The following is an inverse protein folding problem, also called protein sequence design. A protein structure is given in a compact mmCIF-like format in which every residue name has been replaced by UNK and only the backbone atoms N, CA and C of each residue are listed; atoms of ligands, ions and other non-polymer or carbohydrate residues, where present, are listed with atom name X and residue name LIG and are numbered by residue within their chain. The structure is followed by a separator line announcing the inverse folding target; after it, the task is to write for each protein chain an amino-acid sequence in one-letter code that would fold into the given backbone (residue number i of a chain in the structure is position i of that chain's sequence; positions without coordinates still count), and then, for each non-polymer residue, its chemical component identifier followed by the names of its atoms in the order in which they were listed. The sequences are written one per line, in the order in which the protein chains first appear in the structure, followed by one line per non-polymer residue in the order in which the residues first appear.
data_IF_013158377337
#
_entry.id   IF_013158377337
#
_cell.length_a   1.000
_cell.length_b   1.000
_cell.length_c   1.000
_cell.angle_alpha   90.00
_cell.angle_beta   90.00
_cell.angle_gamma   90.00
#
_symmetry.space_group_name_H-M   'P 1'
#
loop_
_entity.id
_entity.type
_entity.pdbx_description
1 polymer ?
#
# COMPACT_ATOMS: atom_id res chain seq x y z
N UNK A 1 18.19 14.16 -24.79
CA UNK A 1 18.82 13.52 -23.52
C UNK A 1 18.16 12.85 -22.56
N UNK A 2 18.33 11.46 -22.04
CA UNK A 2 17.44 10.61 -21.15
C UNK A 2 18.30 11.09 -20.10
N UNK A 3 17.94 11.91 -18.51
CA UNK A 3 18.32 11.62 -17.48
C UNK A 3 18.55 9.98 -17.11
N UNK A 4 19.48 10.05 -16.19
CA UNK A 4 19.81 8.82 -15.65
C UNK A 4 18.95 8.54 -14.72
N UNK A 5 18.19 7.56 -14.89
CA UNK A 5 17.40 6.82 -13.77
C UNK A 5 17.94 6.62 -12.60
N UNK A 6 18.13 7.20 -11.37
CA UNK A 6 18.43 6.43 -10.01
C UNK A 6 17.87 4.97 -10.06
N UNK A 7 18.37 3.87 -10.13
CA UNK A 7 18.06 2.60 -9.67
C UNK A 7 16.80 2.94 -8.41
N UNK A 8 15.86 3.22 -8.53
CA UNK A 8 14.57 3.23 -7.95
C UNK A 8 15.11 2.06 -6.96
N UNK A 9 15.20 2.31 -5.44
CA UNK A 9 15.67 0.91 -4.38
C UNK A 9 14.20 0.34 -4.54
N UNK A 10 14.57 -1.07 -4.89
CA UNK A 10 13.47 -2.08 -4.55
C UNK A 10 12.52 -1.96 -3.26
N UNK A 11 11.21 -1.53 -3.36
CA UNK A 11 10.31 -1.60 -2.19
C UNK A 11 10.20 -2.57 -1.97
N UNK A 12 10.50 -2.68 -0.67
CA UNK A 12 9.64 -4.11 -0.06
C UNK A 12 8.28 -4.45 -0.08
N UNK A 13 8.43 -5.97 0.42
CA UNK A 13 6.52 -5.79 0.19
C UNK A 13 5.96 -5.43 1.18
N UNK A 14 6.23 -5.21 2.58
CA UNK A 14 6.06 -4.09 3.88
C UNK A 14 5.54 -2.57 3.18
N UNK A 15 6.91 -2.27 2.45
CA UNK A 15 6.74 -1.11 1.93
C UNK A 15 5.27 -0.61 1.10
N UNK A 16 5.43 -1.53 0.15
CA UNK A 16 4.58 -1.29 -0.77
C UNK A 16 2.99 -1.79 -0.40
N UNK A 17 2.67 -2.48 0.72
CA UNK A 17 1.65 -2.85 1.71
C UNK A 17 0.97 -1.08 2.37
N UNK A 18 2.25 -0.67 2.67
CA UNK A 18 2.37 0.93 3.51
C UNK A 18 1.34 1.60 2.61
N UNK A 19 1.85 1.50 1.47
CA UNK A 19 1.89 2.73 0.07
C UNK A 19 0.14 2.64 0.29
N UNK A 20 -0.35 1.51 -0.50
CA UNK A 20 -1.61 0.90 -0.84
C UNK A 20 -2.46 1.28 0.43
N UNK A 21 -2.29 0.91 1.66
CA UNK A 21 -3.20 0.89 2.51
C UNK A 21 -3.53 2.44 2.59
N UNK A 22 -1.89 3.15 3.13
CA UNK A 22 -2.39 4.74 3.03
C UNK A 22 -3.42 5.11 1.62
N UNK A 23 -2.95 5.38 0.66
CA UNK A 23 -3.78 5.20 -0.50
C UNK A 23 -5.41 4.85 -0.48
N UNK A 24 -5.62 3.90 0.37
CA UNK A 24 -7.04 3.88 0.48
C UNK A 24 -7.44 4.60 1.99
N UNK A 25 -6.60 4.44 3.00
CA UNK A 25 -7.17 5.65 4.60
C UNK A 25 -7.29 6.80 3.46
N UNK A 26 -6.59 7.74 2.40
CA UNK A 26 -6.86 9.07 2.53
C UNK A 26 -8.09 9.38 1.45
N UNK A 27 -8.32 8.00 0.62
CA UNK A 27 -9.90 8.04 0.37
C UNK A 27 -11.06 8.26 1.28
N UNK A 28 -10.65 6.98 2.31
CA UNK A 28 -11.78 6.08 3.12
C UNK A 28 -12.67 5.32 2.63
N UNK A 29 -12.78 5.01 1.14
CA UNK A 29 -13.37 3.96 0.48
C UNK A 29 -12.67 3.95 -0.97
N UNK A 30 -11.73 3.52 -1.23
CA UNK A 30 -10.88 3.39 -2.28
C UNK A 30 -11.43 2.48 -3.70
N UNK A 31 -11.41 3.06 -4.86
CA UNK A 31 -11.66 1.86 -6.33
C UNK A 31 -10.38 1.27 -6.10
N UNK A 32 -9.97 0.35 -6.87
CA UNK A 32 -8.99 -0.34 -7.76
C UNK A 32 -8.08 0.78 -8.79
N UNK A 33 -9.07 1.58 -9.41
CA UNK A 33 -8.20 2.57 -10.15
C UNK A 33 -7.34 3.82 -9.21
N UNK A 34 -8.19 3.99 -8.51
CA UNK A 34 -7.73 5.22 -7.35
C UNK A 34 -6.25 4.63 -6.85
N UNK A 35 -6.52 3.40 -6.23
CA UNK A 35 -5.64 2.86 -5.38
C UNK A 35 -4.35 2.73 -6.15
N UNK A 36 -4.88 2.47 -8.04
CA UNK A 36 -3.82 1.84 -8.93
C UNK A 36 -2.88 3.18 -9.28
N UNK A 37 -3.57 4.41 -9.42
CA UNK A 37 -2.94 5.61 -9.73
C UNK A 37 -2.22 6.50 -8.47
N UNK A 38 -2.23 5.65 -7.08
CA UNK A 38 -1.57 6.03 -6.33
C UNK A 38 0.00 5.36 -5.74
N UNK A 39 -0.21 4.21 -6.45
CA UNK A 39 0.62 3.06 -5.57
C UNK A 39 1.97 2.95 -6.88
N UNK A 40 1.71 3.23 -7.90
CA UNK A 40 3.05 3.01 -8.85
C UNK A 40 3.41 1.95 -9.21
N UNK A 41 2.30 1.15 -9.00
CA UNK A 41 2.47 -0.52 -9.64
C UNK A 41 1.57 -0.77 -10.94
N UNK A 42 2.02 -2.11 -11.09
CA UNK A 42 1.06 -2.58 -12.58
C UNK A 42 -0.07 -3.18 -12.04
N UNK A 43 -1.05 -3.21 -12.70
CA UNK A 43 -2.51 -3.56 -12.18
C UNK A 43 -2.36 -5.12 -12.08
N UNK A 44 -1.81 -5.77 -12.61
CA UNK A 44 -1.25 -7.33 -12.42
C UNK A 44 -1.08 -7.69 -10.48
N UNK A 45 0.19 -6.85 -10.12
CA UNK A 45 1.07 -6.40 -9.04
C UNK A 45 -0.18 -5.89 -8.68
N UNK A 46 -0.94 -4.89 -8.38
CA UNK A 46 -2.15 -4.39 -7.61
C UNK A 46 -2.67 -5.48 -7.38
N UNK A 47 -3.41 -5.98 -7.99
CA UNK A 47 -4.57 -7.02 -8.01
C UNK A 47 -3.74 -8.21 -6.70
N UNK A 48 -2.56 -8.76 -7.09
CA UNK A 48 -2.23 -9.75 -6.07
C UNK A 48 -2.23 -9.31 -4.95
N UNK A 49 -1.74 -7.54 -4.54
CA UNK A 49 -1.55 -7.16 -2.99
C UNK A 49 -2.95 -7.05 -2.31
N UNK A 50 -3.43 -7.05 -3.43
CA UNK A 50 -4.86 -6.50 -2.89
C UNK A 50 -5.43 -7.69 -2.07
N UNK A 51 -5.68 -8.83 -3.15
CA UNK A 51 -5.80 -10.26 -2.50
C UNK A 51 -5.04 -10.46 -1.04
N UNK A 52 -3.76 -10.50 -1.09
CA UNK A 52 -3.08 -10.34 0.12
C UNK A 52 -3.58 -9.58 1.47
N UNK A 53 -3.56 -8.36 1.24
CA UNK A 53 -4.13 -7.53 1.83
C UNK A 53 -5.26 -7.17 2.81
N UNK A 54 -6.14 -8.18 2.15
CA UNK A 54 -7.59 -8.76 2.17
C UNK A 54 -7.60 -10.44 2.90
N UNK A 55 -6.74 -11.08 2.64
CA UNK A 55 -6.70 -12.38 3.50
C UNK A 55 -6.11 -12.17 4.41
N UNK A 56 -4.92 -11.23 5.09
CA UNK A 56 -4.16 -10.80 5.83
C UNK A 56 -5.20 -9.83 6.26
N UNK A 57 -6.26 -9.50 6.18
CA UNK A 57 -7.39 -8.35 7.36
C UNK A 57 -7.05 -7.47 7.58
N UNK A 58 -6.28 -6.92 6.64
CA UNK A 58 -5.69 -5.21 6.67
C UNK A 58 -7.02 -4.42 5.82
N UNK A 59 -7.27 -4.76 4.21
CA UNK A 59 -8.37 -4.26 3.76
C UNK A 59 -9.65 -5.27 4.14
N UNK A 60 -10.85 -4.64 4.06
CA UNK A 60 -12.28 -5.15 3.68
C UNK A 60 -12.50 -4.84 2.37
N UNK A 61 -12.57 -5.67 0.92
CA UNK A 61 -13.59 -5.52 0.04
C UNK A 61 -14.99 -5.35 -0.09
N UNK A 62 -15.39 -4.33 -0.34
CA UNK A 62 -17.20 -4.15 -0.52
C UNK A 62 -17.75 -4.08 -1.44
N UNK A 63 -18.56 -4.20 -2.27
CA UNK A 63 -19.30 -3.67 -3.58
C UNK A 63 -20.21 -3.18 -3.37
N UNK A 64 -20.21 -1.79 -3.98
CA UNK A 64 -21.27 -1.18 -4.84
C UNK A 64 -21.86 -1.11 -6.18
N UNK A 65 -23.06 -2.04 -6.01
CA UNK A 65 -23.52 -2.17 -7.40
C UNK A 65 -22.20 -3.15 -7.71
N UNK A 66 -22.00 -2.61 -8.93
CA UNK A 66 -21.15 -3.12 -10.01
C UNK A 66 -19.45 -2.69 -9.35
N UNK A 67 -19.60 -2.07 -8.69
CA UNK A 67 -18.29 -1.82 -8.20
C UNK A 67 -17.34 -1.96 -7.49
N UNK A 68 -15.96 -2.30 -7.13
CA UNK A 68 -15.32 -2.74 -6.14
C UNK A 68 -15.09 -1.46 -5.32
N UNK A 69 -15.15 -1.75 -4.08
CA UNK A 69 -14.13 -0.71 -3.29
C UNK A 69 -13.25 -1.22 -2.49
N UNK A 70 -12.52 -0.71 -1.52
CA UNK A 70 -11.70 -1.16 -0.39
C UNK A 70 -11.78 -0.17 0.73
N UNK A 71 -11.62 -0.71 1.68
CA UNK A 71 -12.05 0.23 3.30
C UNK A 71 -10.34 -0.28 3.86
N UNK A 72 -9.86 0.20 5.05
CA UNK A 72 -8.60 0.07 5.74
C UNK A 72 -9.58 -0.41 7.16
N UNK A 73 -9.10 -1.26 7.06
CA UNK A 73 -9.49 -2.12 9.31
C UNK A 73 -8.51 -1.42 9.69
N UNK A 74 -9.28 -1.74 11.36
CA UNK A 74 -8.45 -1.59 12.05
C UNK A 74 -6.83 -1.94 12.59
N UNK A 75 -6.91 -2.88 12.00
CA UNK A 75 -5.67 -3.84 11.75
C UNK A 75 -5.14 -3.49 10.92
N UNK A 76 -5.44 -2.53 9.60
CA UNK A 76 -4.59 -2.04 8.52
C UNK A 76 -4.21 -0.62 8.67
N UNK A 77 -4.72 0.00 9.58
CA UNK A 77 -4.53 1.39 10.24
C UNK A 77 -3.02 0.92 11.38
N UNK A 78 -3.64 -0.15 12.14
CA UNK A 78 -2.18 -0.34 13.16
C UNK A 78 -1.01 -0.53 12.36
N UNK A 79 -1.21 -1.50 11.44
CA UNK A 79 -0.15 -1.86 10.01
C UNK A 79 0.73 -0.41 10.17
N UNK A 80 -0.15 0.46 9.30
CA UNK A 80 0.36 1.70 8.63
C UNK A 80 1.62 2.56 10.09
N UNK A 81 0.55 2.24 11.52
CA UNK A 81 1.25 2.94 12.36
C UNK A 81 2.72 2.32 12.83
N UNK A 82 2.14 0.73 12.91
CA UNK A 82 3.52 0.45 12.96
C UNK A 82 4.75 -0.26 12.42
N UNK A 83 4.36 0.51 10.74
CA UNK A 83 5.37 0.27 9.89
C UNK A 83 6.38 1.47 9.97
N UNK A 84 5.49 2.59 9.91
CA UNK A 84 6.15 3.89 10.52
C UNK A 84 6.99 4.19 11.94
N UNK A 85 6.55 3.46 12.47
CA UNK A 85 7.64 3.29 13.51
C UNK A 85 8.66 2.40 13.60
N UNK A 86 8.87 1.53 12.74
CA UNK A 86 9.46 0.59 12.22
C UNK A 86 10.67 0.94 11.35
N UNK A 87 10.20 2.03 10.41
CA UNK A 87 11.05 2.71 9.62
C UNK A 87 12.28 3.86 10.33
N UNK A 88 11.16 4.70 11.24
CA UNK A 88 12.33 5.36 12.16
C UNK A 88 13.18 5.17 12.71
N UNK A 89 13.00 3.46 13.56
CA UNK A 89 13.60 3.11 14.27
C UNK A 89 15.12 2.66 13.26
N UNK A 90 14.62 1.60 11.74
CA UNK A 90 15.62 1.81 11.02
C UNK A 90 16.50 3.08 10.63
N UNK A 91 15.96 4.02 10.16
CA UNK A 91 16.77 5.06 9.80
C UNK A 91 17.26 5.86 11.49
N UNK A 92 17.26 6.03 12.33
CA UNK A 92 17.87 6.16 13.46
C UNK A 92 19.21 5.39 13.59
N UNK A 93 19.54 4.37 13.18
CA UNK A 93 20.23 3.27 13.19
C UNK A 93 20.72 3.38 11.96
N UNK A 94 20.98 4.00 10.85
CA UNK A 94 21.34 4.04 9.58
C UNK A 94 21.30 2.49 8.77
N UNK A 95 20.41 1.66 8.95
CA UNK A 95 19.53 0.89 8.67
C UNK A 95 18.83 0.81 7.40
N UNK A 96 19.04 0.12 6.50
CA UNK A 96 18.36 0.42 4.82
C UNK A 96 16.96 -1.18 4.92
N UNK A 97 16.20 -0.46 4.97
CA UNK A 97 14.77 -1.59 5.19
C UNK A 97 13.59 -1.09 4.20
#
# INVERSE_FOLDING_TARGET
MKVPQEKQKYRSKGRIFADILKAVQDEGKARTTHILYKSNLSHDRLSKYLINLEESGLLVRTEDGEKVLYEITDKGQRFIAEFKRMEAFADAFGLDI
#
